data_IF_935285752877
#
_entry.id   IF_935285752877
#
_cell.length_a   1.000
_cell.length_b   1.000
_cell.length_c   1.000
_cell.angle_alpha   90.00
_cell.angle_beta   90.00
_cell.angle_gamma   90.00
#
_symmetry.space_group_name_H-M   'P 1'
#
loop_
_entity.id
_entity.type
_entity.pdbx_description
1 polymer ?
#
# COMPACT_ATOMS: atom_id res chain seq x y z
N UNK A 1 10.53 -12.25 3.05
CA UNK A 1 9.12 -12.16 2.74
C UNK A 1 8.68 -10.47 4.01
N UNK A 2 9.52 -10.74 4.93
CA UNK A 2 9.06 -9.84 6.11
C UNK A 2 9.08 -8.02 5.54
N UNK A 3 10.18 -7.69 4.49
CA UNK A 3 9.97 -6.62 3.72
C UNK A 3 8.90 -6.74 3.16
N UNK A 4 8.59 -7.35 2.29
CA UNK A 4 7.44 -7.32 1.17
C UNK A 4 6.00 -7.31 1.83
N UNK A 5 5.78 -8.03 3.34
CA UNK A 5 4.68 -7.82 4.17
C UNK A 5 4.43 -6.37 4.83
N UNK A 6 5.41 -5.94 4.64
CA UNK A 6 5.54 -4.41 5.47
C UNK A 6 5.39 -3.38 4.60
N UNK A 7 5.84 -3.52 3.19
CA UNK A 7 5.78 -2.69 1.83
C UNK A 7 4.72 -3.32 1.64
N UNK A 8 3.76 -4.10 1.49
CA UNK A 8 2.28 -4.05 0.82
C UNK A 8 1.54 -3.50 1.97
N UNK A 9 1.96 -3.60 3.85
CA UNK A 9 0.84 -3.07 4.28
C UNK A 9 1.34 -1.64 4.30
N UNK A 10 1.61 -0.51 4.08
CA UNK A 10 2.45 0.74 3.71
C UNK A 10 1.40 0.52 2.22
N UNK A 11 1.39 -0.09 1.52
CA UNK A 11 0.79 0.63 0.14
C UNK A 11 -0.84 0.17 0.71
N UNK A 12 -1.26 -0.60 1.42
CA UNK A 12 -2.71 -0.84 1.77
C UNK A 12 -3.00 0.52 2.58
N UNK A 13 -2.50 0.95 3.07
CA UNK A 13 -2.40 2.16 4.51
C UNK A 13 -2.62 3.16 3.12
N UNK A 14 -2.25 3.66 2.58
CA UNK A 14 -2.31 4.60 1.47
C UNK A 14 -3.36 4.46 0.66
N UNK A 15 -3.70 3.67 0.35
CA UNK A 15 -4.90 3.35 -0.54
C UNK A 15 -6.13 3.35 0.62
N UNK A 16 -6.11 2.93 1.60
CA UNK A 16 -7.18 3.14 2.89
C UNK A 16 -7.19 5.15 3.08
N UNK A 17 -6.42 5.52 2.93
CA UNK A 17 -6.80 6.91 2.56
C UNK A 17 -6.73 7.75 1.86
N UNK A 18 -6.45 7.00 0.70
CA UNK A 18 -6.97 7.43 -0.88
C UNK A 18 -8.82 7.60 -0.74
N UNK A 19 -9.08 5.76 -0.16
CA UNK A 19 -10.67 6.14 -0.13
C UNK A 19 -11.45 6.77 1.01
N UNK A 20 -10.93 6.84 1.77
CA UNK A 20 -11.73 7.73 2.92
C UNK A 20 -11.43 9.50 2.38
N UNK A 21 -11.03 10.08 1.35
CA UNK A 21 -10.88 11.24 0.72
C UNK A 21 -11.30 11.00 -0.51
N UNK A 22 -11.44 9.60 -1.18
CA UNK A 22 -12.55 9.90 -2.58
C UNK A 22 -13.51 10.93 -2.69
N UNK A 23 -14.63 10.97 -1.68
CA UNK A 23 -15.71 11.75 -1.43
C UNK A 23 -15.23 13.29 -0.95
N UNK A 24 -14.00 13.90 -0.67
CA UNK A 24 -13.37 15.10 -0.52
C UNK A 24 -13.81 16.15 -1.11
N UNK A 25 -14.59 17.33 -0.49
CA UNK A 25 -15.08 18.41 -1.53
C UNK A 25 -13.75 19.34 -1.07
N UNK A 26 -13.64 20.26 -1.52
CA UNK A 26 -12.53 21.05 -1.66
C UNK A 26 -13.04 22.59 -1.35
N UNK A 27 -12.93 23.48 -0.68
CA UNK A 27 -13.50 24.52 -0.42
C UNK A 27 -12.89 25.95 -1.18
N UNK A 28 -13.78 26.98 -1.81
CA UNK A 28 -13.15 27.81 -2.54
C UNK A 28 -12.00 28.29 -2.25
N UNK A 29 -10.63 28.31 -3.33
CA UNK A 29 -9.00 28.70 -2.75
C UNK A 29 -8.39 27.68 -1.58
N UNK A 30 -8.89 26.35 -1.62
CA UNK A 30 -7.99 25.03 -0.80
C UNK A 30 -7.63 24.32 -1.82
N UNK A 31 -6.64 23.35 -1.77
CA UNK A 31 -5.91 22.24 -2.42
C UNK A 31 -6.86 21.40 -2.49
N UNK A 32 -7.37 20.75 -3.53
CA UNK A 32 -8.01 19.41 -3.74
C UNK A 32 -7.12 18.26 -3.17
N UNK A 33 -7.76 17.50 -2.76
CA UNK A 33 -6.94 16.06 -2.32
C UNK A 33 -6.41 15.20 -4.00
N UNK A 34 -5.46 14.86 -3.43
CA UNK A 34 -4.66 14.21 -4.69
C UNK A 34 -4.53 13.02 -4.09
N UNK A 35 -5.24 11.86 -4.75
CA UNK A 35 -4.12 10.35 -5.27
C UNK A 35 -3.02 10.25 -4.14
N UNK A 36 -2.80 9.49 -3.21
CA UNK A 36 -1.42 9.06 -3.01
C UNK A 36 -1.16 7.86 -3.58
N UNK A 37 0.08 7.47 -3.96
CA UNK A 37 1.17 6.37 -4.84
C UNK A 37 1.93 5.71 -3.86
N UNK A 38 2.60 4.52 -3.56
CA UNK A 38 3.50 4.34 -3.05
C UNK A 38 4.58 4.11 -4.14
N UNK A 39 5.76 4.36 -4.03
CA UNK A 39 6.85 4.01 -4.84
C UNK A 39 7.89 2.88 -4.00
N UNK A 40 8.05 2.10 -4.97
CA UNK A 40 9.18 0.93 -4.40
C UNK A 40 10.33 1.13 -5.07
N UNK A 41 11.41 0.75 -3.94
CA UNK A 41 12.18 0.55 -4.41
C UNK A 41 13.18 -1.15 -4.26
N UNK A 42 13.53 -1.68 -4.97
CA UNK A 42 14.77 -2.57 -4.36
C UNK A 42 15.81 -1.91 -3.58
N UNK A 43 15.99 -2.45 -1.97
CA UNK A 43 17.06 -2.23 -1.25
C UNK A 43 17.55 -3.89 -0.83
N UNK A 44 18.65 -3.59 -1.05
CA UNK A 44 19.74 -4.66 -0.70
C UNK A 44 19.68 -5.14 1.12
N UNK A 45 18.75 -6.03 1.04
CA UNK A 45 18.62 -6.53 2.79
C UNK A 45 19.96 -7.47 3.12
N UNK A 46 20.79 -6.95 3.84
CA UNK A 46 22.35 -7.50 4.29
C UNK A 46 21.41 -8.45 5.78
N UNK A 47 21.35 -9.67 5.46
CA UNK A 47 21.20 -10.64 6.41
C UNK A 47 22.64 -10.84 6.86
N UNK A 48 23.30 -10.42 7.53
CA UNK A 48 24.64 -10.90 8.27
C UNK A 48 23.48 -12.41 8.85
N UNK A 49 24.08 -13.46 8.25
CA UNK A 49 24.17 -14.91 8.58
C UNK A 49 25.14 -15.44 8.99
N UNK A 50 25.77 -15.33 10.20
CA UNK A 50 26.89 -15.72 10.94
C UNK A 50 27.73 -17.56 10.52
N UNK A 51 26.66 -18.13 9.76
CA UNK A 51 26.94 -20.10 9.81
C UNK A 51 26.86 -19.88 8.10
N UNK A 52 26.39 -19.20 7.35
CA UNK A 52 26.73 -19.39 5.49
C UNK A 52 28.17 -18.71 5.11
N UNK A 53 29.11 -17.82 5.91
CA UNK A 53 30.33 -18.04 5.32
C UNK A 53 29.92 -16.96 3.91
N UNK A 54 29.12 -16.94 3.27
CA UNK A 54 28.41 -16.17 1.82
C UNK A 54 27.10 -15.09 2.58
N UNK A 55 27.57 -13.64 1.86
CA UNK A 55 27.21 -12.35 1.75
C UNK A 55 25.40 -13.15 0.42
N UNK A 56 24.94 -13.45 1.40
CA UNK A 56 23.60 -13.46 0.45
C UNK A 56 22.53 -12.10 1.02
N UNK A 57 23.27 -11.51 -0.74
CA UNK A 57 22.45 -10.30 -1.06
C UNK A 57 21.13 -10.71 -1.13
N UNK A 58 20.12 -10.38 -0.43
CA UNK A 58 18.59 -10.35 -0.47
C UNK A 58 17.78 -9.20 -1.07
N UNK A 59 17.05 -9.43 -1.94
CA UNK A 59 16.87 -8.22 -2.48
C UNK A 59 15.56 -8.05 -1.77
N UNK A 60 15.38 -7.01 -1.08
CA UNK A 60 14.07 -6.58 -0.48
C UNK A 60 13.40 -5.85 -0.88
N UNK A 61 12.17 -5.26 -1.52
CA UNK A 61 11.26 -4.10 -1.58
C UNK A 61 11.25 -3.48 0.02
N UNK A 62 11.39 -2.02 -0.18
CA UNK A 62 11.25 -1.08 0.42
C UNK A 62 10.33 -0.18 -0.18
N UNK A 63 9.41 0.56 0.75
CA UNK A 63 8.95 1.65 0.02
C UNK A 63 9.78 3.18 0.52
N UNK A 64 9.81 3.91 -0.66
CA UNK A 64 10.79 4.91 -0.50
C UNK A 64 10.11 6.44 -0.19
N UNK A 65 9.22 6.16 -0.81
CA UNK A 65 7.83 7.57 -0.51
C UNK A 65 6.53 7.44 -0.86
N UNK A 66 5.91 8.04 -0.69
CA UNK A 66 4.60 8.27 -1.73
C UNK A 66 4.38 9.65 -2.34
N UNK A 67 4.41 9.46 -3.47
CA UNK A 67 3.76 10.64 -4.94
C UNK A 67 2.66 11.14 -5.00
N UNK A 68 2.44 12.34 -5.54
CA UNK A 68 0.92 12.51 -5.57
C UNK A 68 0.28 12.59 -7.01
N UNK A 69 -0.99 12.07 -7.21
CA UNK A 69 -1.25 11.62 -8.54
C UNK A 69 -1.37 13.12 -9.38
N UNK A 70 -1.04 13.30 -10.73
CA UNK A 70 -0.80 14.20 -11.42
C UNK A 70 -1.89 14.37 -12.28
N UNK A 71 -3.10 13.74 -12.33
CA UNK A 71 -4.35 13.95 -12.61
C UNK A 71 -5.56 14.86 -12.03
N UNK A 72 -6.05 15.64 -13.16
CA UNK A 72 -6.62 16.95 -13.13
C UNK A 72 -7.80 16.64 -11.97
N UNK A 73 -7.89 17.50 -10.58
CA UNK A 73 -9.13 17.25 -9.67
C UNK A 73 -10.15 17.20 -10.54
N UNK A 74 -11.17 16.53 -10.12
CA UNK A 74 -13.03 15.95 -10.27
C UNK A 74 -13.52 17.42 -10.36
N UNK A 75 -14.20 17.85 -10.93
CA UNK A 75 -15.45 18.83 -11.13
C UNK A 75 -16.77 17.76 -10.67
N UNK A 76 -17.76 18.34 -10.21
CA UNK A 76 -19.10 18.00 -9.86
C UNK A 76 -20.13 18.90 -9.80
N UNK A 77 -20.98 18.96 -10.05
CA UNK A 77 -21.72 20.33 -10.20
C UNK A 77 -22.33 20.38 -9.24
N UNK A 78 -22.90 20.68 -8.46
CA UNK A 78 -23.71 20.48 -7.25
C UNK A 78 -24.11 22.24 -6.34
N UNK A 79 -25.08 22.46 -7.06
CA UNK A 79 -25.20 24.13 -6.88
C UNK A 79 -25.83 24.52 -5.11
N UNK A 80 -25.95 23.59 -4.90
CA UNK A 80 -26.92 23.52 -3.21
C UNK A 80 -25.69 23.39 -2.02
N UNK A 81 -24.05 23.19 -2.83
CA UNK A 81 -23.74 23.40 -2.12
C UNK A 81 -22.87 24.72 -1.18
N UNK A 82 -22.22 24.84 -0.34
CA UNK A 82 -21.77 26.30 0.53
C UNK A 82 -20.20 26.02 -0.16
N UNK A 83 -19.48 25.39 -0.72
CA UNK A 83 -18.42 25.30 -1.41
C UNK A 83 -18.34 25.04 -2.85
N UNK A 84 -19.68 25.52 -3.78
CA UNK A 84 -19.31 25.56 -4.82
C UNK A 84 -19.16 27.08 -5.79
N UNK A 85 -18.52 27.49 -6.73
CA UNK A 85 -17.69 28.21 -7.43
C UNK A 85 -19.04 28.97 -7.65
N UNK A 86 -18.55 29.91 -8.36
CA UNK A 86 -19.85 30.88 -8.98
C UNK A 86 -20.99 30.48 -10.25
N UNK A 87 -20.26 29.24 -10.58
CA UNK A 87 -20.82 28.36 -11.60
C UNK A 87 -21.54 27.20 -11.08
N UNK A 88 -21.28 27.11 -9.77
CA UNK A 88 -22.18 25.77 -9.02
C UNK A 88 -21.70 24.61 -9.25
N UNK A 89 -20.44 24.76 -9.38
CA UNK A 89 -19.21 23.61 -9.17
C UNK A 89 -18.03 23.54 -8.13
N UNK A 90 -18.53 22.49 -7.40
CA UNK A 90 -17.53 21.84 -6.39
C UNK A 90 -15.98 21.02 -6.92
N UNK A 91 -15.00 21.60 -6.24
CA UNK A 91 -13.59 20.96 -6.89
C UNK A 91 -13.52 19.41 -5.71
N UNK A 92 -13.83 18.39 -6.56
CA UNK A 92 -13.72 16.80 -5.54
C UNK A 92 -12.03 16.35 -5.63
N UNK A 93 -11.89 15.53 -4.91
CA UNK A 93 -10.12 14.81 -5.42
C UNK A 93 -10.36 13.62 -6.60
N UNK A 94 -8.85 13.98 -7.09
CA UNK A 94 -9.15 13.17 -8.14
C UNK A 94 -9.08 11.71 -7.79
N UNK A 95 -8.98 11.30 -6.94
CA UNK A 95 -9.24 9.89 -6.16
C UNK A 95 -10.02 9.04 -7.28
N UNK A 96 -10.08 7.82 -7.61
CA UNK A 96 -10.72 6.60 -7.84
C UNK A 96 -11.45 5.53 -8.03
N UNK A 97 -12.59 5.36 -7.22
CA UNK A 97 -12.98 5.08 -6.25
C UNK A 97 -13.30 3.00 -6.70
N UNK A 98 -13.39 3.00 -7.71
CA UNK A 98 -13.21 1.79 -8.54
C UNK A 98 -11.54 1.27 -8.67
N UNK A 99 -10.63 2.41 -8.87
CA UNK A 99 -9.19 1.90 -9.05
C UNK A 99 -8.66 1.16 -7.27
N UNK A 100 -9.05 2.27 -6.44
CA UNK A 100 -8.59 2.08 -5.41
C UNK A 100 -8.95 0.74 -4.16
N UNK A 101 -10.35 0.71 -4.76
CA UNK A 101 -10.81 -0.78 -4.63
C UNK A 101 -10.14 -1.85 -4.85
N UNK A 102 -9.94 -2.09 -6.59
CA UNK A 102 -8.78 -2.92 -7.18
C UNK A 102 -8.30 -3.18 -6.37
N UNK A 103 -7.39 -1.94 -6.54
CA UNK A 103 -5.64 -2.32 -5.79
C UNK A 103 -5.50 -2.58 -4.66
N UNK A 104 -6.93 -2.45 -3.67
CA UNK A 104 -7.05 -2.95 -1.93
C UNK A 104 -7.35 -4.18 -2.11
N UNK A 105 -7.81 -5.10 -3.49
CA UNK A 105 -8.07 -6.59 -3.48
C UNK A 105 -6.54 -7.22 -4.01
N UNK A 106 -6.31 -6.36 -4.83
CA UNK A 106 -4.78 -6.63 -4.92
C UNK A 106 -3.57 -7.30 -3.77
N UNK A 107 -3.60 -5.84 -2.67
CA UNK A 107 -2.93 -6.02 -2.39
C UNK A 107 -3.02 -6.81 -1.13
N UNK A 108 -4.61 -7.12 -1.08
CA UNK A 108 -5.02 -8.12 0.35
C UNK A 108 -4.41 -9.24 -0.03
N UNK A 109 -4.31 -9.93 -1.04
CA UNK A 109 -4.83 -10.79 -1.85
C UNK A 109 -3.12 -11.27 -1.98
N UNK A 110 -2.11 -10.76 -2.02
CA UNK A 110 -0.74 -10.52 -1.89
C UNK A 110 -0.19 -10.45 -0.50
N UNK A 111 -1.02 -9.91 0.03
CA UNK A 111 -0.44 -10.06 1.81
C UNK A 111 -0.87 -11.47 2.13
N UNK A 112 -2.18 -11.83 2.15
CA UNK A 112 -2.68 -13.11 2.26
C UNK A 112 -2.00 -14.34 1.68
N UNK A 113 -1.42 -14.07 0.58
CA UNK A 113 -0.57 -15.18 0.42
C UNK A 113 0.84 -15.20 0.82
N UNK A 114 1.95 -14.21 0.95
CA UNK A 114 3.01 -13.91 1.73
C UNK A 114 2.75 -14.51 3.25
N UNK A 115 1.41 -14.65 3.99
CA UNK A 115 1.16 -14.82 4.95
C UNK A 115 1.64 -16.07 5.26
N UNK A 116 0.71 -16.53 3.90
CA UNK A 116 0.49 -18.24 3.96
C UNK A 116 1.71 -19.07 3.70
N UNK A 117 2.95 -18.49 2.88
CA UNK A 117 3.82 -19.15 2.74
C UNK A 117 4.54 -18.74 4.05
N UNK A 118 4.64 -17.78 5.04
CA UNK A 118 5.22 -17.66 6.38
C UNK A 118 5.13 -19.06 7.52
N UNK A 119 3.11 -19.19 7.35
CA UNK A 119 3.05 -20.29 7.99
C UNK A 119 3.59 -21.08 7.74
N UNK A 120 3.47 -21.84 6.32
CA UNK A 120 4.09 -22.75 5.57
C UNK A 120 5.37 -22.99 6.20
N UNK A 121 6.28 -22.40 5.80
CA UNK A 121 7.59 -22.39 6.84
C UNK A 121 8.26 -22.69 7.85
N UNK A 122 7.09 -21.67 8.60
CA UNK A 122 7.32 -22.16 10.19
C UNK A 122 6.62 -23.18 10.26
N UNK A 123 5.61 -24.32 9.62
CA UNK A 123 4.74 -25.60 10.14
C UNK A 123 6.19 -26.58 9.54
N UNK A 124 7.06 -26.45 8.35
CA UNK A 124 8.14 -27.27 7.97
C UNK A 124 9.12 -26.67 9.24
N UNK A 125 9.60 -26.06 9.83
CA UNK A 125 10.21 -25.96 11.21
C UNK A 125 9.83 -26.47 11.95
N UNK A 126 8.51 -26.54 12.27
CA UNK A 126 8.68 -27.14 13.35
C UNK A 126 8.57 -29.05 12.92
N UNK A 127 7.88 -29.55 11.83
CA UNK A 127 7.44 -30.68 11.92
C UNK A 127 9.56 -31.41 11.97
N UNK A 128 10.70 -30.56 11.29
CA UNK A 128 12.04 -30.89 11.48
C UNK A 128 12.43 -30.83 13.01
N UNK A 129 12.00 -29.96 14.01
CA UNK A 129 11.91 -30.06 15.06
C UNK A 129 11.57 -31.32 15.94
N UNK A 130 10.70 -31.34 15.45
CA UNK A 130 9.69 -32.48 16.31
C UNK A 130 10.11 -34.35 15.83
N UNK A 131 11.06 -33.84 14.72
CA UNK A 131 11.58 -35.45 13.76
C UNK A 131 13.26 -35.61 15.20
N UNK A 132 13.54 -34.41 15.32
CA UNK A 132 15.19 -34.55 16.33
C UNK A 132 14.74 -35.15 17.71
N UNK A 133 13.41 -35.05 17.99
CA UNK A 133 13.13 -35.07 19.55
C UNK A 133 12.65 -36.50 19.75
N UNK A 134 12.66 -37.46 18.90
CA UNK A 134 11.60 -39.05 18.87
C UNK A 134 13.08 -39.82 18.58
N UNK A 135 14.63 -39.69 18.59
CA UNK A 135 14.94 -40.59 18.68
C UNK A 135 16.11 -41.25 20.21
#
# INVERSE_FOLDING_TARGET
>A
VGSALDSQNQRMGVIASNLANVNAITPPGGTPYRAQEVVFAASPVSVDDPSSGAFQTNIGVNVVGTVQSNAPPKLQYDPGSPYADTRGYVTGSNVSQIGQMVDLIDSSNSYAASVAVLQQTSRIDQQMLSSFQVS
#
